data_IF_211230117326
#
_entry.id   IF_211230117326
#
_cell.length_a   1.000
_cell.length_b   1.000
_cell.length_c   1.000
_cell.angle_alpha   90.00
_cell.angle_beta   90.00
_cell.angle_gamma   90.00
#
_symmetry.space_group_name_H-M   'P 1'
#
loop_
_entity.id
_entity.type
_entity.pdbx_description
1 polymer ?
#
# COMPACT_ATOMS: atom_id res chain seq x y z
N UNK A 1 7.06 19.19 -20.11
CA UNK A 1 7.90 19.70 -18.68
C UNK A 1 7.77 18.26 -18.87
N UNK A 2 8.88 17.22 -18.76
CA UNK A 2 9.01 15.35 -17.92
C UNK A 2 7.97 15.83 -16.47
N UNK A 3 6.76 14.79 -15.82
CA UNK A 3 6.34 14.95 -14.81
C UNK A 3 7.41 14.28 -14.54
N UNK A 4 7.69 14.96 -12.99
CA UNK A 4 8.40 14.18 -11.82
C UNK A 4 8.13 13.05 -11.70
N UNK A 5 9.18 11.96 -11.85
CA UNK A 5 8.49 10.42 -11.31
C UNK A 5 8.83 10.23 -9.98
N UNK A 6 7.61 10.30 -9.10
CA UNK A 6 8.06 10.46 -7.57
C UNK A 6 8.77 9.27 -7.38
N UNK A 7 10.48 8.82 -6.90
CA UNK A 7 11.08 8.44 -6.29
C UNK A 7 11.18 7.81 -5.38
N UNK A 8 10.09 7.15 -4.96
CA UNK A 8 10.12 6.60 -3.56
C UNK A 8 11.22 5.39 -2.97
N UNK A 9 11.74 5.71 -2.06
CA UNK A 9 12.86 4.21 -1.47
C UNK A 9 11.76 2.96 -1.64
N UNK A 10 12.82 2.13 -1.92
CA UNK A 10 12.19 0.49 -2.51
C UNK A 10 12.73 -0.18 -1.33
N UNK A 11 12.10 -1.39 -0.46
CA UNK A 11 12.79 -1.65 0.78
C UNK A 11 12.35 -3.14 -0.14
N UNK A 12 13.15 -4.16 0.84
CA UNK A 12 13.09 -5.67 0.54
C UNK A 12 12.57 -5.89 1.94
N UNK A 13 11.54 -6.86 2.36
CA UNK A 13 11.07 -7.72 3.23
C UNK A 13 11.21 -9.30 3.19
N UNK A 14 12.01 -10.08 3.82
CA UNK A 14 11.95 -11.55 3.53
C UNK A 14 10.27 -11.69 4.34
N UNK A 15 9.51 -12.40 4.03
CA UNK A 15 8.29 -12.97 4.72
C UNK A 15 8.59 -13.56 5.76
N UNK A 16 8.22 -13.79 6.90
CA UNK A 16 9.12 -15.32 7.82
C UNK A 16 8.05 -16.46 7.78
N UNK A 17 6.97 -16.08 7.35
CA UNK A 17 5.90 -16.79 7.46
C UNK A 17 5.89 -17.93 5.64
N UNK A 18 6.26 -17.84 4.73
CA UNK A 18 6.24 -18.21 3.11
C UNK A 18 7.87 -18.12 2.69
N UNK A 19 8.75 -17.65 3.42
CA UNK A 19 10.52 -17.33 3.13
C UNK A 19 10.36 -16.35 1.60
N UNK A 20 9.02 -16.10 1.10
CA UNK A 20 8.97 -14.83 0.10
C UNK A 20 9.78 -13.52 -0.32
N UNK A 21 10.23 -13.22 -0.70
CA UNK A 21 11.06 -11.79 -1.03
C UNK A 21 9.71 -10.92 -1.58
N UNK A 22 9.93 -10.02 -0.40
CA UNK A 22 8.97 -8.88 -1.05
C UNK A 22 9.34 -7.24 -0.88
N UNK A 23 8.93 -6.74 -2.31
CA UNK A 23 9.74 -5.32 -2.41
C UNK A 23 7.97 -4.84 -1.97
N UNK A 24 8.37 -3.48 -0.94
CA UNK A 24 7.41 -2.59 -0.66
C UNK A 24 8.01 -0.73 -0.82
N UNK A 25 7.53 -0.16 -1.05
CA UNK A 25 7.44 1.16 -0.76
C UNK A 25 7.23 2.27 0.52
N UNK A 26 7.46 2.65 1.26
CA UNK A 26 6.72 3.69 2.34
C UNK A 26 4.90 4.52 2.34
N UNK A 27 4.63 4.49 3.02
CA UNK A 27 3.50 4.73 2.50
C UNK A 27 3.55 6.67 2.78
N UNK A 28 3.04 7.10 1.46
CA UNK A 28 2.59 8.64 1.06
C UNK A 28 1.18 9.09 2.09
N UNK A 29 1.42 10.40 1.87
CA UNK A 29 0.19 11.38 2.08
C UNK A 29 -0.60 11.00 1.42
N UNK A 30 -0.29 10.81 -0.10
CA UNK A 30 -1.12 10.59 -0.62
C UNK A 30 -2.47 9.51 0.01
N UNK A 31 -1.51 8.16 -0.05
CA UNK A 31 -2.67 7.42 0.80
C UNK A 31 -3.14 7.80 2.21
N UNK A 32 -2.41 8.35 3.03
CA UNK A 32 -3.01 8.83 4.01
C UNK A 32 -4.20 9.83 4.42
N UNK A 33 -4.35 10.71 3.14
CA UNK A 33 -5.23 11.23 2.86
C UNK A 33 -6.57 10.43 2.30
N UNK A 34 -6.57 9.29 1.55
CA UNK A 34 -7.43 8.09 1.57
C UNK A 34 -8.16 7.59 2.65
N UNK A 35 -6.77 6.80 3.44
CA UNK A 35 -7.76 6.38 4.73
C UNK A 35 -8.03 6.85 5.60
N UNK A 36 -7.83 8.45 5.75
CA UNK A 36 -8.68 9.01 6.43
C UNK A 36 -9.91 9.78 6.06
N UNK A 37 -9.84 9.86 4.64
CA UNK A 37 -11.58 9.73 4.16
C UNK A 37 -12.20 8.41 4.00
N UNK A 38 -11.92 7.08 4.19
CA UNK A 38 -12.82 6.00 5.00
C UNK A 38 -12.90 6.22 5.88
N UNK A 39 -12.33 6.62 6.97
CA UNK A 39 -12.36 6.69 8.47
C UNK A 39 -13.38 7.49 8.48
N UNK A 40 -13.65 8.69 7.83
CA UNK A 40 -14.68 9.64 7.63
C UNK A 40 -15.87 9.00 7.21
N UNK A 41 -16.39 8.29 6.83
CA UNK A 41 -17.11 7.22 6.66
C UNK A 41 -17.86 6.37 7.04
N UNK A 42 -17.10 6.04 7.85
CA UNK A 42 -17.99 5.22 9.67
C UNK A 42 -18.01 3.82 9.20
N UNK A 43 -18.16 3.54 7.91
CA UNK A 43 -18.64 2.39 7.42
C UNK A 43 -17.28 1.11 7.51
N UNK A 44 -17.56 0.21 7.65
CA UNK A 44 -16.30 -0.66 7.87
C UNK A 44 -15.61 -1.26 6.75
N UNK A 45 -16.92 -1.79 6.27
CA UNK A 45 -16.26 -2.28 4.78
C UNK A 45 -15.60 -1.66 3.82
N UNK A 46 -15.54 0.00 3.66
CA UNK A 46 -15.27 1.00 2.90
C UNK A 46 -14.24 1.09 3.59
N UNK A 47 -13.97 1.16 4.96
CA UNK A 47 -12.23 1.68 5.93
C UNK A 47 -11.37 -0.28 5.40
N UNK A 48 -12.10 -1.23 5.24
CA UNK A 48 -11.61 -2.56 4.86
C UNK A 48 -11.11 -2.39 3.52
N UNK A 49 -11.70 -2.45 2.79
CA UNK A 49 -11.20 -1.47 1.14
C UNK A 49 -10.24 -1.39 0.93
N UNK A 50 -10.50 0.21 1.51
CA UNK A 50 -9.85 1.33 1.58
C UNK A 50 -8.06 0.55 1.94
N UNK A 51 -7.99 0.00 2.98
CA UNK A 51 -6.58 -0.84 3.75
C UNK A 51 -6.24 -1.45 2.84
N UNK A 52 -7.06 -2.38 1.87
CA UNK A 52 -6.11 -3.36 1.27
C UNK A 52 -5.83 -2.69 0.11
N UNK A 53 -6.67 -1.82 -0.44
CA UNK A 53 -6.46 -0.66 -2.14
C UNK A 53 -4.81 -0.03 -1.79
N UNK A 54 -4.81 0.21 -0.26
CA UNK A 54 -3.69 0.86 -0.08
C UNK A 54 -2.25 0.00 0.36
N UNK A 55 -2.82 -1.55 0.42
CA UNK A 55 -1.51 -2.35 0.68
C UNK A 55 -1.23 -2.77 -0.71
N UNK A 56 -1.97 -2.77 -1.41
CA UNK A 56 -1.82 -3.50 -3.09
C UNK A 56 -0.84 -2.29 -3.41
N UNK A 57 -1.05 -0.97 -3.38
CA UNK A 57 -0.51 0.17 -4.10
C UNK A 57 1.25 0.10 -3.73
N UNK A 58 1.54 -0.64 -1.66
CA UNK A 58 2.56 0.27 -1.28
C UNK A 58 3.30 -1.74 -1.63
N UNK A 59 2.64 -2.08 -1.82
CA UNK A 59 3.52 -3.22 -2.64
C UNK A 59 4.11 -3.62 -4.06
N UNK A 60 5.05 -3.68 -4.35
CA UNK A 60 5.46 -3.58 -5.84
C UNK A 60 5.99 -5.02 -6.12
N UNK A 61 5.67 -6.07 -5.32
CA UNK A 61 5.63 -7.15 -5.89
C UNK A 61 4.59 -7.89 -6.41
N UNK A 62 4.36 -8.86 -7.47
CA UNK A 62 3.37 -8.74 -8.40
C UNK A 62 3.04 -10.12 -7.94
N UNK A 63 1.84 -10.43 -7.49
CA UNK A 63 1.42 -12.04 -7.27
C UNK A 63 1.67 -12.34 -5.37
N UNK A 64 1.34 -11.03 -5.14
CA UNK A 64 1.07 -11.43 -3.39
C UNK A 64 -0.48 -11.04 -3.04
N UNK A 65 -0.63 -12.19 -3.03
CA UNK A 65 -2.40 -11.90 -2.19
C UNK A 65 -2.80 -11.56 -1.28
N UNK A 66 -3.55 -10.76 -0.80
CA UNK A 66 -3.44 -10.20 0.68
C UNK A 66 -4.98 -10.65 0.90
N UNK A 67 -5.24 -11.41 0.20
CA UNK A 67 -7.32 -12.20 0.39
C UNK A 67 -7.20 -13.22 1.39
#
# INVERSE_FOLDING_TARGET
>A
MPLPKVNTPTYELVLPSTGKKLKYRPFLVREEKILIMALESEDVKQITEAVMEILESCILTKGFDIR
#
